data_IF_952074600095
#
_entry.id   IF_952074600095
#
_cell.length_a   1.000
_cell.length_b   1.000
_cell.length_c   1.000
_cell.angle_alpha   90.00
_cell.angle_beta   90.00
_cell.angle_gamma   90.00
#
_symmetry.space_group_name_H-M   'P 1'
#
loop_
_entity.id
_entity.type
_entity.pdbx_description
1 polymer ?
#
# COMPACT_ATOMS: atom_id res chain seq x y z
N UNK A 1 -5.86 1.12 4.55
CA UNK A 1 -6.07 0.34 3.58
C UNK A 1 -6.93 0.44 2.47
N UNK A 2 -8.22 0.18 2.16
CA UNK A 2 -8.56 -0.01 1.34
C UNK A 2 -9.28 1.91 0.70
N UNK A 3 -9.70 2.61 1.71
CA UNK A 3 -9.80 3.90 1.06
C UNK A 3 -9.04 4.14 0.38
N UNK A 4 -7.48 4.68 0.93
CA UNK A 4 -6.27 5.08 0.12
C UNK A 4 -6.06 3.99 -1.25
N UNK A 5 -5.85 3.09 -0.80
CA UNK A 5 -6.08 1.84 -2.60
C UNK A 5 -6.51 2.58 -3.47
N UNK A 6 -8.13 2.58 -3.27
CA UNK A 6 -8.92 3.19 -4.47
C UNK A 6 -8.47 4.38 -4.57
N UNK A 7 -8.24 5.53 -3.81
CA UNK A 7 -7.85 6.88 -4.00
C UNK A 7 -6.53 7.06 -4.74
N UNK A 8 -5.94 6.29 -4.11
CA UNK A 8 -4.08 7.07 -4.66
C UNK A 8 -4.12 5.84 -6.17
N UNK A 9 -4.63 4.86 -6.37
CA UNK A 9 -4.00 3.71 -6.68
C UNK A 9 -5.08 3.23 -7.99
N UNK A 10 -6.30 3.06 -7.91
CA UNK A 10 -7.18 2.81 -8.15
C UNK A 10 -7.60 3.91 -9.68
N UNK A 11 -8.64 5.23 -8.68
CA UNK A 11 -8.94 6.15 -9.69
C UNK A 11 -8.17 6.81 -10.90
N UNK A 12 -7.07 6.31 -10.57
CA UNK A 12 -6.37 7.04 -11.75
C UNK A 12 -5.65 5.89 -13.02
N UNK A 13 -6.48 4.93 -13.05
CA UNK A 13 -6.12 3.95 -13.87
C UNK A 13 -7.51 4.03 -14.39
N UNK A 14 -7.46 3.54 -15.93
CA UNK A 14 -8.50 2.96 -16.84
C UNK A 14 -8.16 1.14 -16.94
N UNK A 15 -8.85 0.97 -15.81
CA UNK A 15 -8.54 -0.52 -15.83
C UNK A 15 -8.93 -1.62 -16.76
N UNK A 16 -8.15 -1.94 -17.53
CA UNK A 16 -9.19 -2.82 -18.86
C UNK A 16 -9.61 -4.60 -18.71
N UNK A 17 -9.16 -5.01 -17.64
CA UNK A 17 -9.23 -6.36 -16.90
C UNK A 17 -9.08 -6.57 -15.62
N UNK A 18 -8.84 -7.97 -14.94
CA UNK A 18 -8.77 -8.28 -13.85
C UNK A 18 -7.47 -8.28 -14.12
N UNK A 19 -6.49 -8.93 -14.70
CA UNK A 19 -5.16 -8.85 -14.33
C UNK A 19 -4.19 -7.80 -14.13
N UNK A 20 -4.60 -6.19 -14.90
CA UNK A 20 -4.26 -5.02 -15.00
C UNK A 20 -4.71 -4.53 -13.24
N UNK A 21 -5.86 -4.97 -12.70
CA UNK A 21 -6.37 -4.32 -11.37
C UNK A 21 -5.71 -5.46 -10.87
N UNK A 22 -5.06 -7.00 -10.64
CA UNK A 22 -3.75 -7.43 -9.94
C UNK A 22 -2.78 -7.19 -9.63
N UNK A 23 -2.11 -6.61 -10.78
CA UNK A 23 -1.12 -5.62 -10.77
C UNK A 23 -0.84 -4.58 -9.96
N UNK A 24 -1.95 -3.62 -10.26
CA UNK A 24 -2.08 -2.59 -9.54
C UNK A 24 -2.19 -2.67 -8.06
N UNK A 25 -2.88 -3.72 -7.76
CA UNK A 25 -2.97 -3.83 -6.27
C UNK A 25 -1.76 -4.37 -5.61
N UNK A 26 -1.09 -5.62 -6.32
CA UNK A 26 -0.09 -5.77 -5.60
C UNK A 26 1.04 -4.90 -5.52
N UNK A 27 0.96 -3.85 -6.56
CA UNK A 27 2.16 -2.69 -6.14
C UNK A 27 1.38 -2.11 -5.33
N UNK A 28 0.54 -1.64 -5.11
CA UNK A 28 0.21 -0.69 -4.25
C UNK A 28 0.06 -1.44 -3.12
N UNK A 29 0.34 -2.75 -2.58
CA UNK A 29 0.23 -3.48 -1.32
C UNK A 29 1.54 -3.38 -1.43
N UNK A 30 2.70 -3.44 -1.90
CA UNK A 30 3.99 -3.24 -1.44
C UNK A 30 4.20 -1.90 -0.83
N UNK A 31 4.13 -1.01 -1.90
CA UNK A 31 4.44 0.36 -1.49
C UNK A 31 3.71 0.90 0.11
N UNK A 32 2.25 0.45 0.39
CA UNK A 32 1.59 0.39 1.68
C UNK A 32 2.71 -0.22 2.82
N UNK A 33 2.74 -1.47 2.18
CA UNK A 33 3.73 -2.17 3.33
C UNK A 33 5.33 -1.39 3.56
N UNK A 34 5.76 -1.34 2.58
CA UNK A 34 7.38 -1.17 2.57
C UNK A 34 7.76 0.29 2.25
N UNK A 35 6.96 1.29 1.93
CA UNK A 35 7.50 2.18 1.74
C UNK A 35 6.79 3.54 2.22
N UNK A 36 5.83 3.76 2.24
CA UNK A 36 4.39 4.82 2.93
C UNK A 36 5.12 4.70 3.65
N UNK A 37 4.95 6.13 4.19
CA UNK A 37 5.91 7.28 5.58
C UNK A 37 4.41 7.05 6.31
N UNK A 38 4.17 6.04 7.69
CA UNK A 38 2.72 6.77 8.36
C UNK A 38 3.15 7.84 9.32
N UNK A 39 2.80 8.81 9.81
CA UNK A 39 3.01 9.44 10.58
C UNK A 39 1.97 8.69 12.20
N UNK A 40 1.52 8.34 12.06
CA UNK A 40 1.32 7.67 13.43
C UNK A 40 1.95 6.46 13.79
N UNK A 41 2.46 5.95 13.16
CA UNK A 41 3.87 4.77 13.25
C UNK A 41 5.20 5.42 12.94
N UNK A 42 5.25 7.07 13.80
CA UNK A 42 6.54 7.75 13.96
C UNK A 42 7.24 7.68 12.39
N UNK A 43 6.72 7.94 11.66
CA UNK A 43 7.19 8.26 10.35
C UNK A 43 7.69 7.18 9.58
N UNK A 44 7.34 5.53 10.58
CA UNK A 44 7.92 4.25 10.05
C UNK A 44 6.95 3.54 9.02
N UNK A 45 7.45 2.77 8.25
CA UNK A 45 6.76 1.85 7.06
C UNK A 45 6.47 0.79 7.98
N UNK A 46 4.72 0.35 7.70
CA UNK A 46 4.31 -0.89 8.54
C UNK A 46 5.29 -1.70 8.82
N UNK A 47 6.05 -2.46 7.78
CA UNK A 47 7.80 -3.51 8.03
C UNK A 47 8.02 -2.69 8.88
N UNK A 48 8.44 -2.01 9.36
CA UNK A 48 9.68 -1.42 10.22
C UNK A 48 9.58 -1.34 11.21
N UNK A 49 7.61 -0.73 11.77
CA UNK A 49 6.67 -0.57 12.76
C UNK A 49 6.61 -1.99 13.35
N UNK A 50 6.15 -2.89 12.46
CA UNK A 50 6.14 -4.50 13.38
C UNK A 50 7.33 -5.21 13.55
N UNK A 51 8.52 -4.81 12.68
CA UNK A 51 9.79 -5.31 13.19
C UNK A 51 10.69 -4.80 14.50
N UNK A 52 10.10 -3.46 14.68
CA UNK A 52 10.29 -3.18 15.99
C UNK A 52 9.41 -4.09 17.30
N UNK A 53 8.30 -4.70 16.80
CA UNK A 53 7.43 -5.12 17.80
C UNK A 53 7.37 -6.89 17.71
N UNK A 54 8.79 -7.59 16.76
CA UNK A 54 9.04 -8.82 16.95
C UNK A 54 9.79 -9.31 17.83
N UNK A 55 9.16 -10.09 18.73
CA UNK A 55 9.86 -10.63 19.47
C UNK A 55 11.02 -11.47 19.04
#
# INVERSE_FOLDING_TARGET
FFSHLKTEALQHHHIQDTEQAQILIQRYIRFYNEERLQLKLNKLTPVEYRRQHAA
#
